data_IF_348194163077
#
_entry.id   IF_348194163077
#
_cell.length_a   1.000
_cell.length_b   1.000
_cell.length_c   1.000
_cell.angle_alpha   90.00
_cell.angle_beta   90.00
_cell.angle_gamma   90.00
#
_symmetry.space_group_name_H-M   'P 1'
#
loop_
_entity.id
_entity.type
_entity.pdbx_description
1 polymer ?
#
# COMPACT_ATOMS: atom_id res chain seq x y z
N UNK A 1 6.85 -12.80 -21.40
CA UNK A 1 6.50 -11.61 -20.12
C UNK A 1 5.43 -10.64 -21.05
N UNK A 2 6.36 -9.61 -22.49
CA UNK A 2 5.68 -8.83 -22.60
C UNK A 2 4.99 -9.53 -23.77
N UNK A 3 4.50 -10.50 -24.06
CA UNK A 3 3.76 -10.78 -25.44
C UNK A 3 2.90 -11.45 -24.54
N UNK A 4 2.79 -11.89 -23.44
CA UNK A 4 1.51 -12.14 -22.19
C UNK A 4 1.00 -11.27 -22.16
N UNK A 5 1.30 -10.03 -21.24
CA UNK A 5 1.07 -8.64 -21.25
C UNK A 5 -0.10 -8.22 -22.25
N UNK A 6 0.68 -8.13 -23.72
CA UNK A 6 -0.08 -7.50 -24.71
C UNK A 6 -1.39 -8.80 -24.90
N UNK A 7 -1.17 -9.85 -24.48
CA UNK A 7 -1.89 -10.54 -24.75
C UNK A 7 -3.42 -10.33 -24.01
N UNK A 8 -3.15 -10.17 -22.73
CA UNK A 8 -3.88 -10.41 -21.81
C UNK A 8 -4.94 -8.46 -22.26
N UNK A 9 -3.86 -7.79 -22.57
CA UNK A 9 -4.50 -6.32 -22.57
C UNK A 9 -5.42 -6.40 -24.59
N UNK A 10 -5.25 -7.13 -25.35
CA UNK A 10 -5.89 -7.46 -26.22
C UNK A 10 -7.33 -8.29 -25.91
N UNK A 11 -7.25 -9.18 -24.96
CA UNK A 11 -8.81 -9.99 -24.80
C UNK A 11 -9.57 -8.85 -23.41
N UNK A 12 -10.79 -8.40 -23.92
CA UNK A 12 -11.45 -7.72 -22.98
C UNK A 12 -12.06 -7.95 -22.09
N UNK A 13 -11.82 -9.51 -21.24
CA UNK A 13 -12.32 -9.91 -20.05
C UNK A 13 -11.38 -9.76 -19.16
N UNK A 14 -10.25 -9.17 -19.64
CA UNK A 14 -8.71 -8.79 -18.57
C UNK A 14 -8.83 -7.63 -18.12
N UNK A 15 -9.71 -7.02 -17.16
CA UNK A 15 -9.58 -5.77 -16.40
C UNK A 15 -8.96 -5.42 -15.67
N UNK A 16 -7.84 -6.63 -14.84
CA UNK A 16 -7.35 -6.09 -13.47
C UNK A 16 -5.94 -7.04 -13.79
N UNK A 17 -4.69 -6.45 -13.76
CA UNK A 17 -3.59 -7.27 -13.42
C UNK A 17 -2.90 -6.37 -11.95
N UNK A 18 -3.09 -7.26 -11.17
CA UNK A 18 -1.89 -7.05 -9.50
C UNK A 18 -0.56 -7.46 -10.30
N UNK A 19 0.33 -6.14 -10.27
CA UNK A 19 2.18 -5.90 -10.83
C UNK A 19 2.32 -6.30 -9.54
N UNK A 20 3.64 -7.47 -9.06
CA UNK A 20 4.35 -7.73 -8.62
C UNK A 20 5.93 -7.70 -8.39
N UNK A 21 5.92 -6.87 -10.16
CA UNK A 21 7.82 -6.71 -10.39
C UNK A 21 8.21 -6.06 -9.34
N UNK A 22 8.05 -5.33 -8.35
CA UNK A 22 8.78 -4.31 -7.62
C UNK A 22 9.49 -3.12 -8.54
N UNK A 23 9.46 -3.04 -9.90
CA UNK A 23 10.23 -1.98 -10.40
C UNK A 23 9.22 -1.00 -11.53
N UNK A 24 9.47 -0.15 -11.20
CA UNK A 24 8.90 1.04 -11.70
C UNK A 24 9.10 1.31 -13.26
N UNK A 25 10.28 0.82 -13.96
CA UNK A 25 10.47 0.70 -15.56
C UNK A 25 9.77 -0.78 -16.02
N UNK A 26 9.70 -1.72 -15.52
CA UNK A 26 9.07 -2.62 -15.66
C UNK A 26 7.22 -2.43 -16.18
N UNK A 27 6.85 -1.69 -14.91
CA UNK A 27 5.18 -0.78 -14.72
C UNK A 27 5.00 -0.43 -15.67
N UNK A 28 6.51 1.02 -16.00
CA UNK A 28 6.00 1.98 -16.98
C UNK A 28 5.85 1.09 -18.72
N UNK A 29 6.41 0.01 -18.90
CA UNK A 29 6.58 -0.93 -19.94
C UNK A 29 5.33 -1.89 -20.30
N UNK A 30 4.66 -2.09 -18.60
CA UNK A 30 3.46 -2.73 -19.04
C UNK A 30 2.54 -1.62 -18.69
N UNK A 31 2.11 -0.62 -18.83
CA UNK A 31 1.17 0.42 -18.96
C UNK A 31 1.15 0.65 -20.17
N UNK A 32 2.36 0.70 -20.96
CA UNK A 32 2.30 0.98 -22.52
C UNK A 32 1.70 0.10 -23.42
N UNK A 33 2.11 -0.86 -22.64
CA UNK A 33 1.36 -2.65 -23.65
C UNK A 33 -0.08 -2.64 -23.16
N UNK A 34 -0.78 -2.01 -21.73
CA UNK A 34 -2.12 -2.08 -22.19
C UNK A 34 -2.69 -1.05 -22.45
N UNK A 35 -1.82 0.21 -22.98
CA UNK A 35 -2.34 1.89 -23.79
C UNK A 35 -3.88 1.25 -24.50
N UNK A 36 -5.04 1.81 -24.02
CA UNK A 36 -6.04 1.70 -24.77
C UNK A 36 -6.94 0.46 -24.74
N UNK A 37 -6.72 -0.29 -23.68
CA UNK A 37 -6.93 -1.37 -23.56
C UNK A 37 -8.16 -1.47 -21.98
N UNK A 38 -8.86 -2.19 -21.72
CA UNK A 38 -9.65 -1.99 -20.72
C UNK A 38 -8.79 -3.27 -19.52
N UNK A 39 -7.38 -3.44 -19.09
CA UNK A 39 -6.53 -3.98 -18.45
C UNK A 39 -5.80 -2.53 -17.96
N UNK A 40 -6.28 -2.88 -16.10
CA UNK A 40 -6.10 -1.64 -15.56
C UNK A 40 -4.98 -2.32 -14.78
N UNK A 41 -3.55 -1.97 -15.40
CA UNK A 41 -2.52 -2.39 -13.92
C UNK A 41 -2.11 -1.81 -12.68
N UNK A 42 -2.30 -2.03 -11.76
CA UNK A 42 -2.22 -1.98 -10.02
C UNK A 42 -1.12 -2.74 -9.25
N UNK A 43 -0.04 -1.42 -9.21
CA UNK A 43 1.04 -1.93 -8.43
C UNK A 43 0.66 -2.76 -6.84
N UNK A 44 1.84 -3.45 -6.53
CA UNK A 44 1.67 -4.65 -4.91
C UNK A 44 2.63 -3.72 -4.41
N UNK A 45 3.77 -3.00 -4.72
CA UNK A 45 4.93 -2.91 -3.76
C UNK A 45 4.51 -1.72 -3.31
N UNK A 46 4.56 -1.64 -2.00
CA UNK A 46 4.37 -0.09 -0.89
C UNK A 46 5.77 0.28 -1.27
N UNK A 47 7.02 0.20 -1.26
CA UNK A 47 7.80 1.14 -1.14
C UNK A 47 8.08 2.12 -2.50
N UNK A 48 7.17 1.71 -3.54
CA UNK A 48 7.39 2.38 -4.60
C UNK A 48 5.87 2.99 -5.04
N UNK A 49 4.40 3.03 -4.11
CA UNK A 49 3.30 3.12 -4.20
C UNK A 49 2.88 4.51 -5.03
N UNK A 50 3.47 5.46 -4.29
CA UNK A 50 3.46 6.60 -4.57
C UNK A 50 3.92 6.83 -6.63
N UNK A 51 5.25 6.56 -6.41
CA UNK A 51 5.66 6.89 -8.23
C UNK A 51 4.78 6.07 -9.04
N UNK A 52 4.40 4.84 -8.69
CA UNK A 52 3.65 4.08 -9.39
C UNK A 52 2.28 4.91 -9.68
N UNK A 53 1.38 5.55 -9.01
CA UNK A 53 0.50 6.44 -9.08
C UNK A 53 0.65 7.29 -9.89
N UNK A 54 1.99 8.29 -9.87
CA UNK A 54 2.28 9.26 -10.85
C UNK A 54 2.59 8.71 -11.84
N UNK A 55 2.70 7.75 -12.55
CA UNK A 55 3.17 6.71 -13.84
C UNK A 55 2.14 6.60 -14.13
N UNK A 56 0.72 6.13 -13.65
CA UNK A 56 -0.65 6.34 -14.06
C UNK A 56 -1.00 4.68 -13.78
N UNK A 57 -0.28 3.78 -12.91
CA UNK A 57 -0.98 2.59 -12.51
C UNK A 57 -2.47 3.12 -11.78
N UNK A 58 -3.30 2.46 -12.14
CA UNK A 58 -4.94 2.17 -11.67
C UNK A 58 -5.06 2.22 -10.33
N UNK A 59 -3.82 1.91 -8.94
CA UNK A 59 -4.30 1.69 -8.02
C UNK A 59 -3.16 0.95 -6.82
N UNK A 60 -3.33 1.04 -5.84
CA UNK A 60 -2.13 -0.37 -4.84
C UNK A 60 -3.11 -1.15 -4.40
N UNK A 61 -2.43 -2.60 -4.71
CA UNK A 61 -3.06 -3.81 -4.41
C UNK A 61 -1.74 -4.53 -3.54
N UNK A 62 -1.50 -4.00 -2.37
CA UNK A 62 -0.16 -4.55 -1.48
C UNK A 62 -0.73 -4.93 -0.36
N UNK A 63 0.02 -5.80 0.48
CA UNK A 63 -0.05 -6.14 1.73
C UNK A 63 -0.52 -5.22 2.85
N UNK A 64 -0.13 -3.71 2.56
CA UNK A 64 -0.51 -2.77 3.96
C UNK A 64 -1.67 -2.10 3.51
N UNK A 65 -2.43 -2.58 2.08
CA UNK A 65 -3.92 -2.04 3.07
C UNK A 65 -4.64 -2.83 3.55
N UNK A 66 -4.03 -3.87 3.93
CA UNK A 66 -4.97 -4.52 5.45
C UNK A 66 -4.32 -3.72 6.68
N UNK A 67 -3.65 -2.69 6.52
CA UNK A 67 -3.64 -1.69 7.96
C UNK A 67 -3.56 -0.84 7.58
N UNK A 68 -3.72 0.73 6.60
CA UNK A 68 -4.16 1.62 6.61
C UNK A 68 -4.57 2.05 5.28
N UNK A 69 -6.02 1.28 4.61
CA UNK A 69 -5.99 1.18 3.18
C UNK A 69 -6.54 2.45 2.78
N UNK A 70 -6.99 3.63 3.33
CA UNK A 70 -7.71 5.00 3.85
C UNK A 70 -6.26 5.75 3.24
N UNK A 71 -4.99 5.54 4.29
CA UNK A 71 -3.84 6.35 3.39
C UNK A 71 -3.68 6.38 1.66
N UNK A 72 -3.50 4.91 1.42
CA UNK A 72 -3.18 4.70 0.05
C UNK A 72 -4.30 5.29 -0.96
N UNK A 73 -5.79 5.19 -0.14
CA UNK A 73 -6.19 6.05 -0.87
C UNK A 73 -6.16 7.40 -1.25
N UNK A 74 -5.69 8.04 -0.11
CA UNK A 74 -6.02 9.42 -0.57
C UNK A 74 -4.48 10.04 -0.70
N UNK A 75 -3.30 8.88 -1.26
CA UNK A 75 -2.47 8.60 -1.99
C UNK A 75 -2.83 9.52 -3.82
N UNK A 76 -3.90 8.42 -3.97
CA UNK A 76 -3.99 7.89 -4.88
C UNK A 76 -5.31 9.23 -5.53
N UNK A 77 -5.94 9.87 -4.78
CA UNK A 77 -6.92 10.60 -4.88
C UNK A 77 -6.54 12.39 -4.93
N UNK A 78 -5.77 12.25 -4.17
CA UNK A 78 -5.26 13.76 -3.63
C UNK A 78 -3.57 13.74 -3.26
N UNK A 79 -3.04 13.56 -3.67
CA UNK A 79 -1.70 12.90 -3.64
C UNK A 79 -1.04 14.16 -4.89
N UNK A 80 -1.28 14.02 -5.54
CA UNK A 80 -1.21 15.10 -7.13
C UNK A 80 -1.67 16.79 -6.49
N UNK A 81 -2.59 17.16 -5.71
CA UNK A 81 -2.97 18.28 -5.33
C UNK A 81 -2.00 19.04 -4.11
N UNK A 82 -1.21 17.74 -3.48
CA UNK A 82 -0.76 17.73 -2.17
C UNK A 82 0.54 17.34 -2.26
N UNK A 83 1.37 17.46 -2.67
CA UNK A 83 2.12 17.07 -3.38
C UNK A 83 3.74 16.89 -2.29
N UNK A 84 3.54 17.36 -1.61
CA UNK A 84 4.48 17.67 -0.30
C UNK A 84 4.03 16.65 0.83
N UNK A 85 2.49 16.84 1.39
CA UNK A 85 2.51 16.06 2.06
C UNK A 85 2.37 14.17 1.54
N UNK A 86 2.11 14.44 0.16
CA UNK A 86 1.53 12.83 -0.57
C UNK A 86 3.30 12.16 -0.25
N UNK A 87 4.21 13.15 -0.77
CA UNK A 87 5.73 12.86 -0.47
C UNK A 87 6.25 12.66 0.77
N UNK A 88 6.28 12.93 1.67
CA UNK A 88 6.49 12.33 3.44
C UNK A 88 5.44 11.16 3.87
N UNK A 89 4.04 11.53 3.38
CA UNK A 89 3.37 10.20 3.57
C UNK A 89 3.89 9.16 2.60
N UNK A 90 4.39 9.09 1.74
CA UNK A 90 4.83 7.82 0.53
C UNK A 90 6.21 7.47 1.76
N UNK A 91 7.14 8.30 2.17
CA UNK A 91 8.25 7.56 3.06
C UNK A 91 7.63 6.78 3.88
N UNK A 92 6.82 7.28 4.89
CA UNK A 92 6.27 6.48 5.92
C UNK A 92 5.87 5.59 5.66
N UNK A 93 4.88 4.92 4.67
CA UNK A 93 4.58 3.87 4.12
C UNK A 93 5.30 3.12 3.40
N UNK A 94 6.50 3.54 3.09
CA UNK A 94 7.33 2.75 2.29
C UNK A 94 7.90 2.15 3.82
N UNK A 95 8.65 2.97 4.66
CA UNK A 95 9.28 2.28 5.60
C UNK A 95 8.43 1.71 6.73
N UNK A 96 6.88 1.49 6.99
CA UNK A 96 5.85 0.68 7.34
C UNK A 96 5.97 -0.67 6.52
N UNK A 97 6.25 -0.61 5.26
CA UNK A 97 6.25 -1.80 4.53
C UNK A 97 7.62 -2.80 4.61
N UNK A 98 8.78 -1.82 5.35
CA UNK A 98 9.66 -2.94 5.36
C UNK A 98 9.98 -3.78 6.78
N UNK A 99 8.40 -3.55 7.02
CA UNK A 99 8.10 -4.80 8.47
C UNK A 99 7.29 -5.88 7.91
N UNK A 100 7.38 -6.12 6.76
CA UNK A 100 6.54 -7.07 6.04
C UNK A 100 7.03 -8.46 6.28
N UNK A 101 8.17 -8.59 6.20
CA UNK A 101 8.71 -10.06 6.59
C UNK A 101 8.96 -10.49 8.20
N UNK A 102 8.54 -9.67 8.95
CA UNK A 102 8.22 -9.59 10.62
C UNK A 102 7.05 -10.67 10.74
N UNK A 103 6.44 -11.19 9.73
CA UNK A 103 5.58 -11.96 10.30
C UNK A 103 4.28 -11.83 9.34
N UNK A 104 3.86 -11.70 8.71
CA UNK A 104 2.44 -11.32 7.83
C UNK A 104 2.36 -12.71 7.59
N UNK A 105 1.23 -12.94 7.31
CA UNK A 105 0.04 -12.38 7.81
C UNK A 105 -0.54 -11.85 9.48
N UNK A 106 0.53 -12.83 10.11
CA UNK A 106 0.31 -12.72 11.82
C UNK A 106 0.69 -11.08 12.07
N UNK A 107 1.39 -10.53 11.55
CA UNK A 107 1.74 -9.19 11.77
C UNK A 107 0.49 -8.02 11.74
N UNK A 108 -0.20 -8.35 10.79
CA UNK A 108 -1.25 -7.78 10.40
C UNK A 108 -2.15 -7.98 11.00
N UNK A 109 -2.64 -8.82 11.89
CA UNK A 109 -3.83 -9.41 13.03
C UNK A 109 -2.93 -8.77 14.17
N UNK A 110 -1.82 -8.68 14.28
CA UNK A 110 -1.32 -8.27 15.71
C UNK A 110 -1.58 -6.70 15.49
N UNK A 111 -1.29 -5.89 14.80
CA UNK A 111 -1.60 -4.81 14.39
C UNK A 111 -3.36 -4.64 14.80
N UNK A 112 -3.70 -4.85 13.84
CA UNK A 112 -5.46 -5.05 14.62
C UNK A 112 -5.59 -5.35 15.55
N UNK A 113 -5.29 -6.23 16.70
CA UNK A 113 -5.33 -6.55 17.97
C UNK A 113 -5.12 -5.55 18.77
N UNK A 114 -3.63 -4.71 17.98
CA UNK A 114 -3.64 -3.72 19.59
C UNK A 114 -4.50 -2.13 18.94
N UNK A 115 -4.90 -2.34 18.10
CA UNK A 115 -6.19 -1.12 17.52
C UNK A 115 -7.43 -1.44 17.88
N UNK A 116 -7.56 -2.84 18.51
CA UNK A 116 -8.99 -3.38 18.95
C UNK A 116 -9.95 -3.81 17.96
N UNK A 117 -9.60 -4.34 16.43
CA UNK A 117 -10.26 -4.47 15.55
C UNK A 117 -10.65 -6.02 15.64
N UNK A 118 -9.49 -6.53 15.91
CA UNK A 118 -8.92 -8.55 16.35
C UNK A 118 -9.62 -8.44 17.62
N UNK A 119 -9.81 -9.91 17.69
CA UNK A 119 -9.80 -10.24 18.97
C UNK A 119 -8.53 -11.57 19.14
N UNK A 120 -7.86 -11.55 17.95
CA UNK A 120 -7.19 -12.60 17.95
C UNK A 120 -6.06 -12.42 16.82
N UNK A 121 -4.82 -13.29 17.48
CA UNK A 121 -3.62 -12.73 16.10
C UNK A 121 -3.05 -14.31 15.89
N UNK A 122 -4.52 -15.17 15.79
CA UNK A 122 -4.33 -16.60 15.18
C UNK A 122 -4.09 -16.65 14.06
N UNK A 123 -2.90 -17.37 13.33
CA UNK A 123 -2.51 -17.25 12.10
C UNK A 123 -2.20 -18.93 11.29
N UNK A 124 -2.84 -19.69 10.42
CA UNK A 124 -2.52 -20.50 10.16
C UNK A 124 -1.09 -20.87 9.46
N UNK A 125 -0.64 -19.58 8.82
CA UNK A 125 0.48 -19.48 7.62
C UNK A 125 1.93 -19.29 8.50
N UNK A 126 1.19 -18.74 9.86
CA UNK A 126 2.51 -17.71 10.65
C UNK A 126 2.55 -18.67 11.64
N UNK A 127 2.95 -19.58 12.00
CA UNK A 127 2.46 -20.32 13.96
C UNK A 127 3.17 -20.03 14.92
N UNK A 128 4.79 -19.07 14.72
CA UNK A 128 5.77 -18.95 15.94
C UNK A 128 5.18 -17.44 16.28
N UNK A 129 5.80 -17.40 17.46
CA UNK A 129 5.90 -16.14 18.05
C UNK A 129 6.57 -15.21 17.51
N UNK A 130 5.58 -14.43 16.88
CA UNK A 130 6.84 -13.06 16.16
C UNK A 130 6.86 -11.93 16.78
N UNK A 131 6.43 -11.90 18.05
CA UNK A 131 6.71 -11.01 18.92
C UNK A 131 7.87 -11.36 20.03
N UNK A 132 8.28 -12.47 20.30
CA UNK A 132 9.34 -13.13 20.65
C UNK A 132 10.64 -12.90 19.67
N UNK A 133 10.45 -13.68 18.01
CA UNK A 133 11.34 -13.72 17.36
C UNK A 133 12.13 -12.56 16.52
N UNK A 134 10.93 -11.35 17.13
CA UNK A 134 11.66 -9.95 16.07
C UNK A 134 11.73 -8.80 17.35
N UNK A 135 12.87 -8.44 17.53
CA UNK A 135 13.29 -7.25 18.39
C UNK A 135 12.62 -6.35 18.46
N UNK A 136 12.02 -5.49 19.20
CA UNK A 136 11.24 -4.28 19.50
C UNK A 136 9.75 -4.03 18.17
N UNK A 137 9.76 -5.69 18.24
CA UNK A 137 8.06 -5.51 17.41
C UNK A 137 6.88 -4.98 18.22
N UNK A 138 6.59 -4.99 19.38
CA UNK A 138 5.57 -3.88 19.73
C UNK A 138 5.80 -2.63 19.93
N UNK A 139 7.07 -2.15 19.99
CA UNK A 139 7.34 -1.06 19.95
C UNK A 139 7.38 -0.05 18.34
N UNK A 140 7.45 -1.14 17.33
CA UNK A 140 7.79 -0.95 16.37
C UNK A 140 6.05 -0.22 15.77
N UNK A 141 5.21 -1.33 16.16
CA UNK A 141 3.81 -0.95 15.86
C UNK A 141 3.21 0.16 16.83
N UNK A 142 3.43 0.35 17.37
CA UNK A 142 3.10 1.24 18.10
C UNK A 142 3.91 2.80 17.54
N UNK A 143 4.89 2.34 17.21
CA UNK A 143 4.75 3.61 16.39
C UNK A 143 4.28 3.68 14.95
N UNK A 144 4.22 2.69 14.06
CA UNK A 144 3.25 2.56 13.09
C UNK A 144 2.03 2.68 13.28
N UNK A 145 1.47 2.82 14.79
CA UNK A 145 -0.36 3.11 14.94
C UNK A 145 -0.31 4.69 14.93
N UNK A 146 1.08 5.28 15.88
CA UNK A 146 0.99 6.64 15.95
C UNK A 146 0.98 7.68 15.02
N UNK A 147 2.35 7.22 14.17
CA UNK A 147 2.32 7.88 12.60
C UNK A 147 0.71 7.41 11.79
N UNK A 148 0.74 6.69 11.55
CA UNK A 148 -1.11 6.52 11.14
C UNK A 148 -1.85 7.23 11.04
N UNK A 149 -2.14 7.63 12.76
CA UNK A 149 -2.79 8.68 13.67
C UNK A 149 -2.43 10.37 13.10
N UNK A 150 -1.20 10.36 13.19
CA UNK A 150 -0.53 11.68 12.93
C UNK A 150 -1.10 12.09 11.36
N UNK A 151 -0.80 10.85 10.42
CA UNK A 151 -1.09 11.22 9.44
C UNK A 151 -2.62 11.82 9.01
N UNK A 152 -3.49 10.74 9.29
CA UNK A 152 -4.71 10.97 9.62
C UNK A 152 -5.58 12.50 10.25
N UNK A 153 -4.82 12.56 11.19
CA UNK A 153 -4.70 14.04 11.80
C UNK A 153 -4.78 15.49 10.56
N UNK A 154 -3.06 15.01 9.84
CA UNK A 154 -2.94 16.17 8.94
C UNK A 154 -4.04 16.05 7.75
N UNK A 155 -4.37 14.92 7.66
CA UNK A 155 -5.27 14.78 6.43
C UNK A 155 -6.75 15.49 6.16
N UNK A 156 -6.88 15.15 7.84
CA UNK A 156 -8.19 16.25 8.34
C UNK A 156 -8.33 17.52 8.42
N UNK A 157 -7.10 18.02 8.73
CA UNK A 157 -6.90 19.53 8.64
C UNK A 157 -7.56 20.13 7.36
N UNK A 158 -7.01 19.33 6.30
CA UNK A 158 -6.79 19.98 4.52
C UNK A 158 -8.28 19.67 4.45
N UNK A 159 -9.26 19.31 5.00
CA UNK A 159 -10.90 19.14 4.72
C UNK A 159 -11.23 19.69 5.60
N UNK A 160 -10.62 20.85 6.46
CA UNK A 160 -11.83 21.57 7.46
C UNK A 160 -11.60 23.05 6.62
N UNK A 161 -13.09 23.31 6.73
CA UNK A 161 -13.74 24.63 6.47
C UNK A 161 -13.07 25.81 6.76
N UNK A 162 -12.11 26.47 5.55
CA UNK A 162 -11.45 27.77 6.44
C UNK A 162 -12.19 28.62 7.64
N UNK A 163 -11.38 28.50 8.62
CA UNK A 163 -12.66 29.36 9.78
C UNK A 163 -11.93 30.88 9.52
N UNK A 164 -13.21 31.29 8.93
CA UNK A 164 -13.29 33.23 8.75
C UNK A 164 -12.73 34.20 10.26
#
# INVERSE_FOLDING_TARGET
MDDEIKALADDPRFVFLKDVSCDLNIIKKRLLLAKGSALCINNANATIAYDALKVGVGGFCGVFTNFHPDLYRWLQDHGASHPDLAHDLSIFLALVASTEPMGYPKLAKLYHQKIGTFQSIYSRAVTEDIQAKYWALDEILDKIIQGTADYRAKIATLNAPATD
#
